data_IF_642060698185
#
_entry.id   IF_642060698185
#
_cell.length_a   1.000
_cell.length_b   1.000
_cell.length_c   1.000
_cell.angle_alpha   90.00
_cell.angle_beta   90.00
_cell.angle_gamma   90.00
#
_symmetry.space_group_name_H-M   'P 1'
#
loop_
_entity.id
_entity.type
_entity.pdbx_description
1 polymer ?
#
# COMPACT_ATOMS: atom_id res chain seq x y z
N UNK A 1 -24.10 10.85 0.79
CA UNK A 1 -22.45 11.79 1.18
C UNK A 1 -22.93 13.15 2.22
N UNK A 2 -22.04 13.59 3.13
CA UNK A 2 -21.98 14.18 3.93
C UNK A 2 -20.48 15.04 3.93
N UNK A 3 -19.99 15.51 3.45
CA UNK A 3 -19.21 16.35 3.93
C UNK A 3 -18.09 16.75 5.32
N UNK A 4 -17.18 16.55 5.18
CA UNK A 4 -16.54 16.95 6.74
C UNK A 4 -16.10 18.29 6.83
N UNK A 5 -17.24 19.50 7.61
CA UNK A 5 -16.68 20.87 7.07
C UNK A 5 -16.16 21.37 9.03
N UNK A 6 -15.91 20.20 9.70
CA UNK A 6 -15.10 20.78 10.89
C UNK A 6 -14.03 21.35 10.91
N UNK A 7 -13.74 22.53 11.27
CA UNK A 7 -12.68 23.54 11.21
C UNK A 7 -11.32 22.57 11.60
N UNK A 8 -11.26 21.98 12.47
CA UNK A 8 -10.17 20.86 13.05
C UNK A 8 -9.68 20.02 12.09
N UNK A 9 -10.46 19.73 10.98
CA UNK A 9 -10.48 18.75 10.24
C UNK A 9 -8.84 18.81 9.54
N UNK A 10 -7.61 18.17 9.12
CA UNK A 10 -6.52 19.00 8.10
C UNK A 10 -7.26 19.22 6.81
N UNK A 11 -6.93 20.49 6.23
CA UNK A 11 -7.46 20.69 4.60
C UNK A 11 -6.35 19.99 3.91
N UNK A 12 -5.40 19.33 4.26
CA UNK A 12 -4.33 18.76 3.59
C UNK A 12 -3.75 17.82 4.31
N UNK A 13 -4.30 16.39 3.93
CA UNK A 13 -3.81 15.18 4.27
C UNK A 13 -2.89 13.92 3.26
N UNK A 14 -2.15 13.14 3.46
CA UNK A 14 -1.71 12.07 2.49
C UNK A 14 -2.68 11.24 2.54
N UNK A 15 -2.42 9.97 1.67
CA UNK A 15 -3.22 9.17 0.97
C UNK A 15 -3.19 7.71 2.05
N UNK A 16 -4.69 7.46 2.35
CA UNK A 16 -4.95 6.99 3.05
C UNK A 16 -5.37 7.03 4.04
N UNK A 17 -5.82 6.28 5.51
CA UNK A 17 -6.39 6.38 6.52
C UNK A 17 -6.39 5.16 7.65
N UNK A 18 -6.57 5.42 8.71
CA UNK A 18 -6.53 4.69 9.75
C UNK A 18 -7.47 4.50 10.47
N UNK A 19 -8.46 3.34 11.18
CA UNK A 19 -9.71 3.39 12.15
C UNK A 19 -9.31 2.41 13.27
N UNK A 20 -8.89 2.68 14.26
CA UNK A 20 -9.02 1.88 15.97
C UNK A 20 -10.16 2.71 16.76
N UNK A 21 -10.69 1.66 17.47
CA UNK A 21 -11.47 1.47 18.64
C UNK A 21 -12.36 2.65 18.81
N UNK A 22 -13.14 2.47 17.38
CA UNK A 22 -14.13 3.63 16.72
C UNK A 22 -13.10 5.35 16.53
N UNK A 23 -11.91 5.52 16.46
CA UNK A 23 -11.44 6.85 15.67
C UNK A 23 -10.80 6.38 14.77
N UNK A 24 -11.44 7.40 13.82
CA UNK A 24 -10.84 7.61 12.41
C UNK A 24 -9.81 8.66 12.20
N UNK A 25 -8.60 8.13 11.93
CA UNK A 25 -7.43 9.26 11.77
C UNK A 25 -6.66 9.16 10.22
N UNK A 26 -6.15 10.17 10.21
CA UNK A 26 -5.34 10.91 8.33
C UNK A 26 -4.32 11.70 8.85
N UNK A 27 -3.28 11.87 8.23
CA UNK A 27 -1.91 11.94 8.32
C UNK A 27 -1.48 13.35 7.31
N UNK A 28 -1.04 14.41 7.96
CA UNK A 28 -0.34 15.34 7.20
C UNK A 28 0.72 15.15 6.16
N UNK A 29 1.17 15.63 6.16
CA UNK A 29 2.53 15.60 5.07
C UNK A 29 3.87 16.23 5.99
N UNK A 30 3.38 16.64 7.25
CA UNK A 30 4.51 17.08 8.37
C UNK A 30 4.37 16.19 9.50
N UNK A 31 4.01 14.66 8.74
CA UNK A 31 4.07 13.47 9.57
C UNK A 31 2.81 13.55 11.06
N UNK A 32 1.79 14.63 11.31
CA UNK A 32 1.09 14.48 12.03
C UNK A 32 -0.10 13.93 11.74
N UNK A 33 -0.28 13.28 13.00
CA UNK A 33 -1.37 12.24 12.92
C UNK A 33 -2.29 12.45 13.59
N UNK A 34 -3.70 13.45 13.09
CA UNK A 34 -5.08 13.69 13.31
C UNK A 34 -6.41 12.50 13.82
N UNK A 35 -6.56 12.74 15.13
CA UNK A 35 -8.03 11.62 15.15
C UNK A 35 -9.18 12.25 15.22
N UNK A 36 -10.46 11.78 14.40
CA UNK A 36 -11.62 12.21 14.85
C UNK A 36 -12.22 12.08 16.48
N UNK A 37 -13.58 12.14 16.47
CA UNK A 37 -14.04 11.80 17.41
C UNK A 37 -14.61 10.52 17.33
N UNK A 38 -14.90 10.04 18.94
CA UNK A 38 -15.18 8.47 18.77
C UNK A 38 -16.54 8.13 18.25
N UNK A 39 -16.39 7.41 17.24
CA UNK A 39 -17.79 6.94 16.45
C UNK A 39 -18.35 7.74 15.99
N UNK A 40 -17.31 9.16 15.76
CA UNK A 40 -18.30 10.37 15.43
C UNK A 40 -16.99 10.72 14.31
N UNK A 41 -16.92 10.54 12.74
CA UNK A 41 -16.03 11.11 12.17
C UNK A 41 -16.14 12.61 11.37
N UNK A 42 -17.26 13.15 11.68
CA UNK A 42 -17.31 14.52 11.65
C UNK A 42 -17.31 15.33 12.45
N UNK A 43 -16.48 15.27 13.56
CA UNK A 43 -16.53 15.92 14.46
C UNK A 43 -14.89 15.96 14.85
N UNK A 44 -13.94 16.40 14.49
CA UNK A 44 -12.62 16.62 14.48
C UNK A 44 -12.19 17.41 16.04
N UNK A 45 -11.20 17.46 16.78
CA UNK A 45 -10.33 18.25 17.91
C UNK A 45 -9.12 18.44 17.58
N UNK A 46 -8.45 19.81 17.54
CA UNK A 46 -7.54 20.15 17.17
C UNK A 46 -6.00 19.55 18.08
N UNK A 47 -6.50 19.31 19.17
CA UNK A 47 -5.61 18.36 20.21
C UNK A 47 -5.72 17.16 20.01
N UNK A 48 -6.35 16.53 19.30
CA UNK A 48 -6.37 14.93 19.18
C UNK A 48 -5.22 14.72 18.09
N UNK A 49 -3.91 15.04 18.09
CA UNK A 49 -2.41 15.09 17.65
C UNK A 49 -1.44 14.33 17.75
N UNK A 50 -0.67 13.26 17.39
CA UNK A 50 0.59 13.11 17.58
C UNK A 50 1.10 13.09 16.34
N UNK A 51 2.70 13.25 16.36
CA UNK A 51 3.65 13.49 15.04
C UNK A 51 4.59 12.01 15.38
N UNK A 52 4.27 12.08 14.28
CA UNK A 52 5.73 10.63 13.77
C UNK A 52 7.08 11.30 14.09
N UNK A 53 7.96 10.97 14.80
CA UNK A 53 9.21 12.07 15.42
C UNK A 53 10.21 11.40 15.49
N UNK A 54 10.29 10.06 14.58
CA UNK A 54 11.79 8.96 14.75
C UNK A 54 12.87 10.14 13.82
N UNK A 55 12.81 10.54 12.64
CA UNK A 55 13.14 11.45 11.93
C UNK A 55 11.98 12.88 11.31
N UNK A 56 12.45 13.87 11.28
CA UNK A 56 11.86 15.25 10.54
C UNK A 56 11.72 14.64 9.06
N UNK A 57 11.07 13.38 8.53
CA UNK A 57 10.43 13.44 7.48
C UNK A 57 9.18 13.65 6.86
N UNK A 58 9.07 13.69 5.72
CA UNK A 58 7.30 13.89 5.47
C UNK A 58 6.80 13.01 5.36
N UNK A 59 5.48 13.04 5.57
CA UNK A 59 4.77 11.94 5.74
C UNK A 59 4.09 11.79 4.43
N UNK A 60 4.04 10.28 4.18
CA UNK A 60 3.52 9.76 2.76
C UNK A 60 2.43 8.99 2.45
N UNK A 61 2.21 8.49 3.54
CA UNK A 61 1.10 7.33 3.67
C UNK A 61 0.61 7.00 5.15
N UNK A 62 -0.53 7.42 5.19
CA UNK A 62 -1.16 6.68 6.80
C UNK A 62 -1.65 5.17 5.96
N UNK A 63 -1.28 4.31 6.39
CA UNK A 63 -1.81 2.78 7.20
C UNK A 63 -2.31 2.13 8.23
N UNK A 64 -3.04 0.91 7.82
CA UNK A 64 -3.75 0.22 8.91
C UNK A 64 -3.13 -1.14 9.23
N UNK A 65 -2.36 -2.08 10.33
CA UNK A 65 -1.96 -3.06 10.35
C UNK A 65 -2.51 -3.56 11.28
N UNK A 66 -3.13 -4.38 11.31
CA UNK A 66 -3.97 -5.31 12.34
C UNK A 66 -4.70 -4.19 13.62
N UNK A 67 -4.31 -4.35 14.87
CA UNK A 67 -4.63 -2.87 16.13
C UNK A 67 -3.71 -1.70 15.93
N UNK A 68 -2.90 -1.83 15.05
CA UNK A 68 -1.64 -0.44 15.08
C UNK A 68 -2.16 0.35 13.10
N UNK A 69 -1.86 1.73 13.73
CA UNK A 69 -1.58 2.61 12.91
C UNK A 69 0.09 2.43 12.72
N UNK A 70 -0.06 2.54 11.12
CA UNK A 70 1.38 2.75 10.73
C UNK A 70 1.43 4.00 9.65
N UNK A 71 1.99 5.27 10.12
CA UNK A 71 3.14 6.25 9.46
C UNK A 71 3.99 6.00 8.62
N UNK A 72 3.45 5.66 7.38
CA UNK A 72 4.70 5.57 6.51
C UNK A 72 5.17 6.85 5.75
N UNK A 73 6.57 7.05 5.83
CA UNK A 73 7.38 8.82 5.63
C UNK A 73 8.06 8.36 4.59
N UNK A 74 8.81 9.80 3.96
CA UNK A 74 9.81 9.55 3.58
C UNK A 74 10.88 8.27 3.70
N UNK A 75 11.57 8.51 4.48
CA UNK A 75 12.44 7.53 5.08
C UNK A 75 12.33 6.53 6.45
N UNK A 76 11.47 7.07 6.73
CA UNK A 76 10.98 6.18 8.36
C UNK A 76 9.92 5.89 8.13
N UNK A 77 9.47 4.59 8.97
CA UNK A 77 7.87 4.26 9.55
C UNK A 77 8.15 4.23 10.71
N UNK A 78 7.42 4.14 11.21
CA UNK A 78 6.78 4.30 12.75
C UNK A 78 5.12 3.78 12.66
N UNK A 79 5.00 3.07 14.35
CA UNK A 79 3.63 2.21 14.35
C UNK A 79 3.21 3.02 15.82
N UNK A 80 1.58 3.05 15.92
CA UNK A 80 1.08 3.36 16.78
C UNK A 80 0.37 2.61 17.31
N UNK A 81 -0.18 2.64 18.91
CA UNK A 81 -1.27 2.20 19.09
C UNK A 81 -2.06 2.94 19.77
N UNK A 82 -3.68 1.94 20.07
CA UNK A 82 -4.52 2.99 20.77
C UNK A 82 -4.07 2.72 22.50
N UNK A 83 -3.74 4.38 22.88
CA UNK A 83 -3.04 4.13 24.21
C UNK A 83 -3.84 4.47 25.37
N UNK A 84 -4.81 4.25 24.70
CA UNK A 84 -6.56 5.34 25.85
C UNK A 84 -6.05 6.43 26.45
N UNK A 85 -5.25 7.37 25.94
CA UNK A 85 -5.20 8.83 26.69
C UNK A 85 -6.15 9.39 26.63
N UNK A 86 -6.34 9.93 27.96
CA UNK A 86 -7.56 10.94 28.62
C UNK A 86 -7.78 12.13 27.69
N UNK A 87 -6.14 12.50 27.62
CA UNK A 87 -6.03 13.98 27.12
C UNK A 87 -5.27 13.92 25.55
N UNK A 88 -5.64 15.23 24.58
CA UNK A 88 -4.84 14.81 23.55
C UNK A 88 -4.52 13.96 22.47
N UNK A 89 -3.96 12.99 21.85
CA UNK A 89 -3.99 11.83 20.66
C UNK A 89 -4.34 10.80 21.45
N UNK A 90 -5.56 9.52 21.54
CA UNK A 90 -5.63 8.63 22.17
C UNK A 90 -4.17 7.74 21.75
N UNK A 91 -3.69 8.33 20.54
CA UNK A 91 -2.04 6.91 20.06
C UNK A 91 -1.14 7.19 20.97
N UNK A 92 -0.26 6.18 21.51
CA UNK A 92 1.09 6.04 21.71
C UNK A 92 1.62 5.31 20.69
N UNK A 93 3.32 5.15 21.02
CA UNK A 93 4.00 5.08 19.55
C UNK A 93 4.80 3.69 20.60
N UNK A 94 4.91 2.74 19.51
CA UNK A 94 5.21 1.48 19.74
C UNK A 94 6.79 2.03 19.59
N UNK A 95 7.17 1.75 20.67
CA UNK A 95 9.16 1.99 21.01
C UNK A 95 10.08 0.82 20.17
N UNK A 96 9.34 -0.35 19.97
CA UNK A 96 10.30 -1.21 19.32
C UNK A 96 9.84 -1.48 17.66
N UNK A 97 8.97 -0.78 17.35
CA UNK A 97 8.21 -0.90 15.79
C UNK A 97 9.09 0.23 15.13
N UNK A 98 9.83 0.80 15.36
CA UNK A 98 10.58 1.92 14.49
C UNK A 98 11.50 1.22 12.51
N UNK A 99 11.00 1.81 12.20
CA UNK A 99 12.02 1.41 10.91
C UNK A 99 12.53 2.69 10.20
N UNK A 100 13.74 2.22 10.01
CA UNK A 100 14.81 3.46 8.67
C UNK A 100 13.83 2.95 7.18
N UNK A 101 12.81 2.53 7.34
CA UNK A 101 12.27 2.52 5.75
C UNK A 101 11.22 3.05 5.56
N UNK A 102 11.20 3.98 4.96
CA UNK A 102 10.36 5.10 3.81
C UNK A 102 9.51 4.62 3.22
N UNK A 103 8.68 5.32 2.10
CA UNK A 103 7.42 4.92 1.38
C UNK A 103 7.62 5.45 0.34
N UNK A 104 7.77 5.27 -1.06
CA UNK A 104 8.09 5.75 -2.09
C UNK A 104 6.75 6.55 -2.62
N UNK A 105 5.70 5.64 -2.69
CA UNK A 105 4.04 5.95 -2.97
C UNK A 105 3.21 5.13 -2.35
N UNK A 106 2.43 6.39 -1.66
CA UNK A 106 1.14 5.79 -1.49
C UNK A 106 0.56 4.84 -2.01
N UNK A 107 0.30 5.13 -3.62
CA UNK A 107 -0.34 4.36 -4.53
C UNK A 107 0.19 2.85 -4.41
N UNK A 108 1.50 2.56 -3.84
CA UNK A 108 2.16 1.35 -4.03
C UNK A 108 1.82 0.24 -2.74
N UNK A 109 1.08 1.12 -1.67
CA UNK A 109 0.93 0.41 -0.55
C UNK A 109 -0.44 -0.76 -0.32
N UNK A 110 -0.02 -1.50 -0.11
CA UNK A 110 -1.15 -2.75 0.25
C UNK A 110 -1.38 -3.40 1.84
N UNK A 111 -2.93 -3.20 2.76
CA UNK A 111 -2.93 -4.01 3.10
C UNK A 111 -3.41 -4.99 2.98
N UNK A 112 -2.58 -6.53 3.55
CA UNK A 112 -2.88 -7.91 3.18
C UNK A 112 -3.35 -8.04 4.01
N UNK A 113 -4.09 -6.87 5.15
CA UNK A 113 -5.05 -8.01 6.53
C UNK A 113 -4.11 -7.53 7.41
N UNK A 114 -3.11 -8.88 7.69
CA UNK A 114 -1.63 -9.35 8.96
C UNK A 114 -0.74 -8.21 8.05
N UNK A 115 -0.64 -8.00 6.56
CA UNK A 115 0.82 -7.30 6.65
C UNK A 115 0.87 -6.20 5.99
N UNK A 116 1.66 -5.53 5.71
CA UNK A 116 1.73 -4.48 4.75
C UNK A 116 2.81 -4.28 3.80
N UNK A 117 2.34 -4.10 2.80
CA UNK A 117 3.28 -4.29 1.89
C UNK A 117 3.42 -2.99 0.86
N UNK A 118 4.57 -2.59 0.60
CA UNK A 118 4.81 -1.29 0.06
C UNK A 118 6.38 -0.77 -0.85
N UNK A 119 6.38 -0.21 -1.68
CA UNK A 119 7.58 0.19 -3.22
C UNK A 119 8.01 1.35 -1.06
N UNK A 120 9.60 1.46 -1.29
CA UNK A 120 10.05 1.97 -0.05
C UNK A 120 11.67 2.19 -0.71
N UNK A 121 12.16 2.74 0.21
CA UNK A 121 13.53 2.93 0.03
C UNK A 121 14.19 3.67 1.88
N UNK A 122 15.47 3.46 2.14
CA UNK A 122 16.31 4.46 3.14
C UNK A 122 16.72 5.59 2.88
N UNK A 123 17.40 6.17 3.45
CA UNK A 123 18.04 7.58 3.19
C UNK A 123 19.36 7.05 2.03
N UNK A 124 19.88 6.21 2.07
CA UNK A 124 21.06 5.17 1.34
C UNK A 124 21.01 4.24 0.93
N UNK A 125 19.89 3.50 0.75
CA UNK A 125 19.40 2.02 -0.52
C UNK A 125 18.79 2.70 -1.26
N UNK A 126 18.47 2.31 -2.40
CA UNK A 126 17.74 2.35 -3.45
C UNK A 126 16.06 1.75 -3.48
N UNK A 127 15.77 1.99 -4.38
CA UNK A 127 14.11 1.62 -3.96
C UNK A 127 13.91 -0.02 -4.13
N UNK A 128 13.30 -0.71 -3.00
CA UNK A 128 12.78 -1.93 -2.81
C UNK A 128 11.71 -1.75 -2.55
N UNK A 129 11.03 -3.31 -2.67
CA UNK A 129 9.52 -3.45 -1.93
C UNK A 129 10.09 -4.21 -0.55
N UNK A 130 9.08 -3.24 0.04
CA UNK A 130 9.03 -3.87 1.70
C UNK A 130 7.93 -4.57 2.17
N UNK A 131 7.97 -5.37 3.19
CA UNK A 131 7.29 -5.69 3.60
C UNK A 131 7.21 -5.85 5.49
N UNK A 132 5.98 -5.42 5.79
CA UNK A 132 5.71 -4.79 7.68
C UNK A 132 5.03 -6.42 7.94
N UNK A 133 5.44 -7.58 8.74
CA UNK A 133 4.73 -8.72 9.25
C UNK A 133 5.60 -8.64 11.35
N UNK A 134 4.39 -8.48 11.54
CA UNK A 134 4.59 -8.34 13.26
C UNK A 134 5.43 -7.27 14.06
N UNK A 135 5.08 -5.99 13.01
CA UNK A 135 5.68 -4.81 13.19
C UNK A 135 7.27 -4.79 12.71
N UNK A 136 7.42 -5.00 11.99
CA UNK A 136 9.05 -5.65 11.48
C UNK A 136 9.00 -5.58 10.01
N UNK A 137 9.80 -4.47 9.47
CA UNK A 137 9.61 -4.15 8.53
C UNK A 137 10.85 -4.90 7.83
N UNK A 138 11.16 -5.45 6.61
CA UNK A 138 11.89 -5.74 6.24
C UNK A 138 11.86 -6.12 4.31
N UNK A 139 13.08 -6.00 3.44
CA UNK A 139 13.14 -6.18 2.31
C UNK A 139 12.73 -7.46 2.08
N UNK A 140 11.74 -7.60 0.41
CA UNK A 140 11.34 -8.86 0.17
C UNK A 140 11.80 -8.85 -1.41
N UNK A 141 12.21 -7.23 -1.83
CA UNK A 141 12.95 -7.77 -3.34
C UNK A 141 14.32 -7.96 -3.55
N UNK A 142 14.23 -9.03 -4.33
CA UNK A 142 15.56 -9.41 -4.95
C UNK A 142 16.27 -8.57 -5.64
N UNK A 143 17.38 -9.14 -5.87
CA UNK A 143 18.88 -7.77 -6.66
C UNK A 143 18.09 -8.28 -8.30
N UNK A 144 17.50 -8.71 -9.13
CA UNK A 144 17.20 -8.56 -10.04
C UNK A 144 15.71 -7.75 -10.01
N UNK A 145 14.45 -7.79 -9.09
CA UNK A 145 13.73 -6.78 -8.89
C UNK A 145 13.94 -5.40 -8.31
N UNK A 146 15.13 -4.84 -7.96
CA UNK A 146 16.03 -3.56 -7.39
C UNK A 146 16.71 -3.15 -8.32
N UNK A 147 17.05 -3.85 -9.35
CA UNK A 147 17.72 -3.44 -10.50
C UNK A 147 16.88 -3.23 -11.51
N UNK A 148 14.76 -4.12 -11.68
CA UNK A 148 13.85 -3.06 -12.02
C UNK A 148 13.58 -1.97 -11.57
N UNK A 149 13.53 -1.40 -10.37
CA UNK A 149 13.13 -0.34 -9.53
C UNK A 149 14.18 0.48 -9.50
N UNK A 150 15.36 0.58 -9.89
CA UNK A 150 15.97 1.63 -9.81
C UNK A 150 15.80 2.27 -11.27
N UNK A 151 15.80 3.85 -10.37
CA UNK A 151 15.45 4.90 -11.78
C UNK A 151 13.52 4.53 -12.51
N UNK A 152 13.18 3.54 -11.28
CA UNK A 152 11.31 4.01 -11.87
C UNK A 152 10.87 4.75 -11.46
N UNK A 153 10.26 5.63 -11.47
CA UNK A 153 8.74 6.69 -11.67
C UNK A 153 7.62 6.22 -10.87
N UNK A 154 8.06 6.83 -8.95
CA UNK A 154 6.92 5.90 -8.12
C UNK A 154 5.62 7.69 -8.28
N UNK A 155 5.57 8.36 -9.20
CA UNK A 155 4.55 9.34 -8.89
C UNK A 155 3.22 9.06 -8.70
N UNK A 156 2.49 9.54 -8.32
CA UNK A 156 1.37 9.60 -8.65
C UNK A 156 0.44 9.44 -9.85
N UNK A 157 -0.30 8.63 -10.30
CA UNK A 157 -0.77 8.30 -11.76
C UNK A 157 0.12 7.45 -12.31
N UNK A 158 1.19 6.79 -12.19
CA UNK A 158 2.22 6.42 -12.52
C UNK A 158 2.34 4.72 -11.79
N UNK A 159 1.84 4.85 -10.66
CA UNK A 159 1.92 3.81 -9.74
C UNK A 159 0.55 3.32 -9.63
N UNK A 160 0.50 1.55 -9.72
CA UNK A 160 -1.04 1.21 -9.45
C UNK A 160 -0.66 -0.10 -8.24
N UNK A 161 -1.23 -0.41 -6.93
CA UNK A 161 -0.98 -1.38 -6.65
C UNK A 161 -2.29 -1.94 -6.27
N UNK A 162 -2.18 -3.40 -6.48
CA UNK A 162 -3.33 -4.25 -6.07
C UNK A 162 -3.26 -5.46 -5.32
N UNK A 163 -3.93 -6.00 -4.82
CA UNK A 163 -3.66 -7.46 -4.16
C UNK A 163 -4.67 -8.61 -4.98
N UNK A 164 -4.48 -9.85 -4.71
CA UNK A 164 -5.61 -11.30 -5.47
C UNK A 164 -5.51 -12.63 -4.18
N UNK A 165 -6.20 -13.32 -3.91
CA UNK A 165 -6.33 -14.27 -3.67
C UNK A 165 -6.44 -15.08 -4.49
N UNK A 166 -6.43 -16.18 -5.19
CA UNK A 166 -6.65 -17.25 -6.33
C UNK A 166 -5.63 -18.25 -6.10
N UNK A 167 -5.97 -19.89 -6.10
CA UNK A 167 -5.69 -20.75 -6.79
C UNK A 167 -4.80 -21.03 -5.44
N UNK A 168 -5.14 -20.57 -3.93
CA UNK A 168 -4.18 -20.77 -2.84
C UNK A 168 -2.99 -20.26 -2.59
N UNK A 169 -3.15 -18.55 -4.07
CA UNK A 169 -1.66 -18.29 -3.86
C UNK A 169 -2.15 -16.93 -3.08
N UNK A 170 -1.27 -15.80 -2.43
CA UNK A 170 -1.78 -14.23 -2.20
C UNK A 170 -0.58 -13.19 -2.99
N UNK A 171 -1.32 -12.75 -3.78
CA UNK A 171 -0.25 -11.87 -4.57
C UNK A 171 -0.60 -10.84 -4.37
N UNK A 172 0.52 -9.99 -4.29
CA UNK A 172 0.85 -8.92 -4.34
C UNK A 172 1.44 -8.10 -5.67
N UNK A 173 0.25 -7.11 -6.37
CA UNK A 173 0.73 -6.87 -7.44
C UNK A 173 1.57 -5.27 -7.61
N UNK A 174 2.35 -4.98 -8.23
CA UNK A 174 2.61 -3.83 -8.56
C UNK A 174 2.68 -3.34 -10.04
N UNK A 175 2.03 -2.22 -10.62
CA UNK A 175 2.69 -1.61 -12.11
C UNK A 175 2.88 -0.33 -11.86
N UNK A 176 3.99 0.02 -12.65
CA UNK A 176 4.46 1.04 -12.95
C UNK A 176 4.60 1.50 -13.97
N UNK A 177 3.81 2.37 -14.33
CA UNK A 177 3.47 2.52 -15.94
C UNK A 177 4.15 3.63 -16.93
N UNK A 178 4.76 4.11 -16.39
CA UNK A 178 5.74 4.91 -17.33
C UNK A 178 7.03 3.88 -17.39
N UNK A 179 7.69 3.07 -16.57
CA UNK A 179 8.87 2.19 -17.13
C UNK A 179 7.64 0.87 -17.98
N UNK A 180 6.51 0.66 -18.17
CA UNK A 180 6.03 -0.37 -18.90
C UNK A 180 6.43 -1.82 -17.93
N UNK A 181 6.44 -1.71 -16.70
CA UNK A 181 6.78 -2.56 -15.87
C UNK A 181 5.67 -3.36 -15.00
N UNK A 182 5.26 -4.57 -14.44
CA UNK A 182 4.16 -5.11 -13.92
C UNK A 182 4.69 -6.02 -13.23
N UNK A 183 4.95 -5.91 -12.12
CA UNK A 183 5.74 -7.10 -10.99
C UNK A 183 4.69 -7.49 -9.96
N UNK A 184 4.59 -8.79 -9.41
CA UNK A 184 3.72 -9.66 -9.03
C UNK A 184 5.02 -10.41 -7.93
N UNK A 185 4.22 -10.48 -6.52
CA UNK A 185 4.88 -11.05 -5.46
C UNK A 185 4.02 -12.31 -4.54
N UNK A 186 4.43 -13.41 -5.16
CA UNK A 186 3.56 -14.23 -4.66
C UNK A 186 4.06 -14.33 -2.75
N UNK A 187 3.32 -14.17 -1.66
CA UNK A 187 3.70 -14.21 -0.35
C UNK A 187 3.99 -15.76 0.14
N UNK A 188 3.15 -16.84 -0.66
CA UNK A 188 2.51 -17.83 -0.04
C UNK A 188 4.47 -18.73 -0.66
N UNK A 189 4.69 -18.66 -2.00
CA UNK A 189 5.38 -18.99 -2.54
C UNK A 189 7.05 -18.32 -2.49
N UNK A 190 7.17 -16.97 -1.91
CA UNK A 190 8.00 -15.84 -1.67
C UNK A 190 9.10 -15.52 -3.24
N UNK A 191 8.49 -15.91 -4.01
CA UNK A 191 8.43 -15.61 -5.81
C UNK A 191 8.41 -14.30 -6.53
N UNK A 192 8.93 -13.82 -7.33
CA UNK A 192 8.94 -13.00 -7.86
C UNK A 192 8.34 -13.18 -9.64
N UNK A 193 7.51 -12.60 -9.99
CA UNK A 193 7.06 -12.80 -11.22
C UNK A 193 7.19 -11.21 -12.35
N UNK A 194 7.00 -11.22 -13.29
CA UNK A 194 6.73 -9.91 -14.10
C UNK A 194 5.33 -10.78 -14.83
N UNK A 195 4.88 -9.67 -14.79
CA UNK A 195 3.54 -9.76 -15.93
C UNK A 195 3.36 -8.81 -17.35
N UNK A 196 2.92 -9.06 -18.07
CA UNK A 196 2.59 -8.33 -18.84
C UNK A 196 1.52 -9.02 -19.75
N UNK A 197 1.13 -7.80 -20.91
CA UNK A 197 -0.33 -7.94 -21.26
C UNK A 197 0.27 -9.11 -22.80
N UNK A 198 -0.50 -9.54 -23.77
CA UNK A 198 -0.18 -10.69 -24.77
C UNK A 198 0.54 -9.79 -25.81
N UNK A 199 0.95 -8.44 -25.57
CA UNK A 199 1.85 -7.80 -26.32
C UNK A 199 3.51 -7.65 -25.61
N UNK A 200 3.39 -8.22 -24.91
CA UNK A 200 4.83 -7.74 -23.74
C UNK A 200 4.43 -5.81 -22.87
N UNK A 201 3.56 -5.57 -23.19
CA UNK A 201 3.71 -4.68 -22.50
C UNK A 201 2.91 -4.89 -20.76
N UNK A 202 3.46 -3.95 -20.37
CA UNK A 202 2.91 -3.87 -18.52
C UNK A 202 1.45 -4.25 -18.60
N UNK A 203 1.19 -5.24 -17.71
CA UNK A 203 0.07 -6.03 -17.11
C UNK A 203 -1.37 -4.84 -16.90
N UNK A 204 -2.26 -4.28 -18.05
CA UNK A 204 -3.15 -3.19 -17.38
C UNK A 204 -3.90 -3.22 -16.78
N UNK A 205 -3.99 -4.19 -15.37
CA UNK A 205 -5.01 -4.32 -14.33
C UNK A 205 -4.77 -3.60 -13.00
N UNK A 206 -6.04 -2.30 -12.79
CA UNK A 206 -5.78 -1.10 -11.83
C UNK A 206 -6.08 -1.57 -10.58
N UNK A 207 -6.72 -2.85 -10.23
CA UNK A 207 -7.73 -3.26 -9.32
C UNK A 207 -7.86 -5.12 -9.29
N UNK A 208 -7.83 -5.57 -7.96
CA UNK A 208 -8.78 -6.40 -8.29
C UNK A 208 -10.22 -6.38 -7.02
N UNK A 209 -10.96 -7.19 -7.14
CA UNK A 209 -12.27 -8.07 -6.52
C UNK A 209 -12.82 -9.23 -5.94
N UNK A 210 -13.56 -9.54 -5.64
CA UNK A 210 -14.08 -10.58 -5.55
C UNK A 210 -15.83 -10.90 -6.20
N UNK A 211 -16.05 -12.45 -7.08
CA UNK A 211 -17.43 -12.45 -6.78
C UNK A 211 -18.08 -13.05 -5.35
N UNK A 212 -19.16 -13.20 -5.67
CA UNK A 212 -20.05 -14.09 -4.50
C UNK A 212 -19.64 -15.37 -4.55
N UNK A 213 -18.90 -16.12 -5.50
CA UNK A 213 -17.93 -17.48 -5.52
C UNK A 213 -16.62 -17.10 -5.17
N UNK A 214 -16.17 -16.16 -4.64
CA UNK A 214 -14.64 -15.69 -4.51
C UNK A 214 -13.23 -15.73 -5.60
N UNK A 215 -14.14 -15.68 -6.58
CA UNK A 215 -13.56 -15.63 -8.08
C UNK A 215 -13.25 -14.21 -8.59
N UNK A 216 -11.67 -14.04 -8.14
CA UNK A 216 -10.98 -12.90 -8.65
C UNK A 216 -11.71 -12.05 -10.28
N UNK A 217 -11.73 -11.00 -9.80
CA UNK A 217 -12.65 -9.48 -10.77
C UNK A 217 -11.68 -8.78 -11.17
N UNK A 218 -11.00 -8.82 -12.21
CA UNK A 218 -9.67 -7.88 -12.33
C UNK A 218 -9.96 -6.74 -13.42
N UNK A 219 -9.95 -5.32 -13.01
CA UNK A 219 -10.48 -4.02 -13.21
C UNK A 219 -9.28 -3.51 -14.68
N UNK A 220 -9.48 -3.50 -15.73
CA UNK A 220 -8.61 -2.81 -16.51
C UNK A 220 -8.65 -1.61 -17.03
N UNK A 221 -7.63 -0.91 -16.74
CA UNK A 221 -7.53 0.69 -16.27
C UNK A 221 -8.47 1.67 -17.52
N UNK A 222 -8.46 0.86 -18.77
CA UNK A 222 -8.67 1.95 -20.23
C UNK A 222 -9.72 1.67 -21.17
N UNK A 223 -10.19 0.22 -21.16
CA UNK A 223 -11.29 -0.63 -21.85
C UNK A 223 -12.73 -0.42 -21.20
N UNK A 224 -12.66 -0.14 -19.94
CA UNK A 224 -14.47 -0.02 -19.28
C UNK A 224 -14.51 -1.93 -19.14
N UNK A 225 -13.65 -2.65 -19.50
CA UNK A 225 -13.95 -4.07 -18.89
C UNK A 225 -13.75 -4.79 -17.67
N UNK A 226 -14.28 -5.57 -17.49
CA UNK A 226 -13.84 -6.49 -16.30
C UNK A 226 -13.31 -7.59 -16.65
N UNK A 227 -12.60 -8.38 -16.34
CA UNK A 227 -11.35 -10.00 -16.33
C UNK A 227 -12.22 -10.45 -15.12
N UNK A 228 -11.99 -11.87 -15.42
CA UNK A 228 -11.80 -13.38 -14.28
C UNK A 228 -9.78 -13.71 -14.27
N UNK A 229 -9.50 -13.75 -13.52
CA UNK A 229 -8.53 -14.97 -13.65
C UNK A 229 -8.94 -16.04 -13.50
N UNK A 230 -8.32 -16.82 -14.59
CA UNK A 230 -8.90 -18.58 -14.96
C UNK A 230 -7.40 -19.04 -15.48
N UNK A 231 -7.78 -20.51 -15.37
CA UNK A 231 -6.06 -20.97 -15.36
C UNK A 231 -6.64 -22.32 -15.96
N UNK A 232 -8.16 -22.44 -16.71
CA UNK A 232 -8.69 -22.83 -18.00
C UNK A 232 -8.00 -22.67 -19.69
N UNK A 233 -7.72 -21.03 -19.32
CA UNK A 233 -8.01 -20.55 -20.45
C UNK A 233 -6.66 -20.05 -21.07
N UNK A 234 -6.48 -20.28 -22.25
CA UNK A 234 -5.36 -20.24 -23.32
C UNK A 234 -4.93 -18.78 -23.60
N UNK A 235 -5.91 -18.56 -23.31
CA UNK A 235 -5.73 -17.01 -24.33
C UNK A 235 -5.92 -16.23 -23.49
N UNK A 236 -5.43 -14.64 -23.62
CA UNK A 236 -5.13 -13.85 -23.13
C UNK A 236 -6.21 -12.36 -23.79
N UNK A 237 -7.32 -11.97 -23.37
CA UNK A 237 -7.80 -11.30 -24.69
C UNK A 237 -8.28 -11.74 -26.01
N UNK A 238 -8.68 -13.13 -25.91
CA UNK A 238 -8.73 -13.78 -27.35
C UNK A 238 -7.17 -13.69 -27.92
N UNK A 239 -5.75 -13.67 -27.42
CA UNK A 239 -5.03 -13.45 -28.06
C UNK A 239 -4.40 -14.65 -27.28
N UNK A 240 -3.24 -15.66 -28.07
CA UNK A 240 -2.30 -16.52 -27.84
C UNK A 240 -1.60 -16.17 -26.33
N UNK A 241 -1.53 -17.00 -25.17
CA UNK A 241 -0.37 -16.32 -24.19
C UNK A 241 0.81 -16.95 -25.21
N UNK A 242 1.97 -16.40 -25.30
CA UNK A 242 3.42 -16.71 -25.14
C UNK A 242 3.83 -17.10 -23.86
N UNK A 243 4.33 -18.36 -23.59
CA UNK A 243 5.73 -18.68 -22.63
C UNK A 243 6.94 -18.98 -23.57
N UNK A 244 8.12 -18.23 -23.06
CA UNK A 244 9.22 -18.42 -23.20
C UNK A 244 9.92 -19.36 -22.06
N UNK A 245 10.37 -20.56 -22.26
CA UNK A 245 11.03 -21.18 -21.45
C UNK A 245 12.76 -20.95 -21.49
N UNK A 246 13.05 -20.40 -20.58
CA UNK A 246 14.63 -20.45 -20.61
C UNK A 246 15.08 -21.47 -20.37
N UNK A 247 16.04 -22.34 -20.48
CA UNK A 247 16.82 -23.90 -19.61
C UNK A 247 18.24 -23.57 -19.51
#
# INVERSE_FOLDING_TARGET
LVQITDVDFPTAFVKGWSYLDGTPYVMTAAAAIQGGGINDPVNWDALNVIIAQIEPDAGVALAKQLVYTVALKQWTTETFYDAANATGSPLGTVQGAKARWGCLSADGVQDLGDRLIWPGSGKTSGAQILLMDNLKVQPISTKPIERLLQGATFTSGNIFSWQMQWAGHDWYVLTLKADALTIAYDLKEQLWWQLTDSNGNYFPIVSATYDSTQRPILQHESNGRLYTASDENTTDDSALITVDIYT
#
